data_IF_777159094437
#
_entry.id   IF_777159094437
#
_cell.length_a   1.000
_cell.length_b   1.000
_cell.length_c   1.000
_cell.angle_alpha   90.00
_cell.angle_beta   90.00
_cell.angle_gamma   90.00
#
_symmetry.space_group_name_H-M   'P 1'
#
loop_
_entity.id
_entity.type
_entity.pdbx_description
1 polymer ?
#
# COMPACT_ATOMS: atom_id res chain seq x y z
N UNK A 1 31.11 -26.79 1.30
CA UNK A 1 29.94 -26.85 2.40
C UNK A 1 28.70 -25.47 1.95
N UNK A 2 28.05 -25.91 1.66
CA UNK A 2 26.62 -24.86 1.36
C UNK A 2 26.68 -23.18 2.30
N UNK A 3 25.91 -22.58 1.44
CA UNK A 3 25.54 -21.51 2.69
C UNK A 3 24.48 -21.94 3.11
N UNK A 4 24.04 -21.28 4.50
CA UNK A 4 22.40 -21.39 5.21
C UNK A 4 21.38 -20.57 4.18
N UNK A 5 20.51 -21.63 4.46
CA UNK A 5 19.17 -20.89 4.38
C UNK A 5 18.50 -20.10 5.43
N UNK A 6 18.08 -18.68 4.78
CA UNK A 6 17.73 -17.96 5.53
C UNK A 6 16.43 -18.07 5.48
N UNK A 7 15.55 -18.25 6.54
CA UNK A 7 14.04 -18.40 6.95
C UNK A 7 13.87 -16.89 6.56
N UNK A 8 12.82 -17.26 5.20
CA UNK A 8 12.52 -15.31 4.94
C UNK A 8 10.78 -15.85 5.53
N UNK A 9 10.65 -14.19 6.57
CA UNK A 9 10.13 -13.83 7.51
C UNK A 9 8.32 -13.88 6.75
N UNK A 10 8.22 -14.19 5.58
CA UNK A 10 6.89 -14.17 5.08
C UNK A 10 6.08 -15.95 5.22
N UNK A 11 6.19 -16.66 5.76
CA UNK A 11 6.29 -18.26 5.57
C UNK A 11 5.03 -18.31 7.20
N UNK A 12 4.27 -17.78 7.44
CA UNK A 12 2.98 -18.29 8.55
C UNK A 12 1.68 -18.33 7.50
N UNK A 13 1.20 -20.05 7.44
CA UNK A 13 -0.03 -19.59 6.30
C UNK A 13 -0.92 -19.14 7.02
N UNK A 14 -1.77 -18.43 6.34
CA UNK A 14 -2.77 -17.24 6.58
C UNK A 14 -3.91 -18.25 5.94
N UNK A 15 -5.36 -18.71 6.51
CA UNK A 15 -6.57 -18.98 5.81
C UNK A 15 -6.67 -17.64 4.73
N UNK A 16 -7.02 -18.54 3.82
CA UNK A 16 -8.15 -17.52 2.75
C UNK A 16 -9.26 -16.94 3.48
N UNK A 17 -9.55 -15.49 3.09
CA UNK A 17 -10.59 -15.03 3.67
C UNK A 17 -11.54 -14.96 2.90
N UNK A 18 -12.30 -15.68 3.57
CA UNK A 18 -13.74 -16.34 2.73
C UNK A 18 -14.74 -14.49 2.26
N UNK A 19 -14.98 -14.81 1.47
CA UNK A 19 -15.91 -13.62 1.21
C UNK A 19 -16.68 -13.09 2.20
N UNK A 20 -16.72 -12.04 2.53
CA UNK A 20 -17.59 -11.41 4.05
C UNK A 20 -18.78 -11.46 3.72
N UNK A 21 -19.72 -11.96 3.03
CA UNK A 21 -21.16 -11.51 2.74
C UNK A 21 -21.83 -11.13 4.33
N UNK A 22 -22.67 -9.61 4.27
CA UNK A 22 -23.82 -9.54 5.33
C UNK A 22 -24.90 -10.24 5.43
N UNK A 23 -25.60 -10.40 6.16
CA UNK A 23 -26.90 -11.35 6.39
C UNK A 23 -27.96 -11.52 5.30
N UNK A 24 -28.01 -10.10 4.41
CA UNK A 24 -28.50 -9.93 3.52
C UNK A 24 -28.01 -10.43 2.29
N UNK A 25 -26.56 -10.90 1.90
CA UNK A 25 -25.82 -11.46 0.94
C UNK A 25 -25.11 -10.59 -0.09
N UNK A 26 -25.06 -9.12 0.78
CA UNK A 26 -23.97 -8.33 0.21
C UNK A 26 -22.90 -8.79 0.75
N UNK A 27 -21.57 -8.01 -0.31
CA UNK A 27 -20.19 -8.10 -0.09
C UNK A 27 -19.53 -7.17 0.86
N UNK A 28 -19.05 -7.24 1.60
CA UNK A 28 -18.76 -6.28 2.71
C UNK A 28 -17.18 -6.01 2.06
N UNK A 29 -17.36 -4.54 1.71
CA UNK A 29 -15.84 -3.80 1.00
C UNK A 29 -15.00 -3.95 1.96
N UNK A 30 -13.84 -4.63 1.81
CA UNK A 30 -12.48 -5.15 2.89
C UNK A 30 -11.86 -3.28 2.79
N UNK A 31 -11.89 -2.12 2.25
CA UNK A 31 -10.80 -1.54 2.86
C UNK A 31 -11.91 -0.32 2.74
N UNK A 32 -12.72 -0.09 3.85
CA UNK A 32 -12.70 1.45 4.35
C UNK A 32 -12.78 1.17 5.77
N UNK A 33 -12.60 2.28 6.55
CA UNK A 33 -12.55 2.21 7.67
C UNK A 33 -14.14 1.53 8.53
N UNK A 34 -14.05 0.88 9.33
CA UNK A 34 -15.46 -0.20 10.11
C UNK A 34 -16.07 1.24 10.24
N UNK A 35 -17.24 1.12 10.60
CA UNK A 35 -18.45 1.88 10.94
C UNK A 35 -17.63 2.97 12.26
N UNK A 36 -17.16 2.28 13.24
CA UNK A 36 -16.44 3.14 14.33
C UNK A 36 -15.06 3.99 14.33
N UNK A 37 -14.52 3.76 12.82
CA UNK A 37 -13.65 5.06 12.61
C UNK A 37 -12.20 3.89 12.68
N UNK A 38 -12.41 2.47 12.77
CA UNK A 38 -11.23 1.85 13.31
C UNK A 38 -10.72 1.00 11.62
N UNK A 39 -9.33 0.71 11.72
CA UNK A 39 -8.88 0.11 10.32
C UNK A 39 -9.55 -1.58 10.22
N UNK A 40 -9.42 -1.55 8.68
CA UNK A 40 -9.80 -3.01 8.32
C UNK A 40 -8.84 -3.68 8.38
N UNK A 41 -8.54 -4.44 9.73
CA UNK A 41 -7.44 -5.54 9.87
C UNK A 41 -7.57 -6.51 8.85
N UNK A 42 -8.55 -7.15 8.17
CA UNK A 42 -8.95 -7.86 7.09
C UNK A 42 -8.13 -7.81 6.12
N UNK A 43 -7.64 -6.47 5.65
CA UNK A 43 -7.16 -6.10 4.36
C UNK A 43 -5.46 -5.90 4.77
N UNK A 44 -5.11 -6.20 5.55
CA UNK A 44 -3.67 -6.74 6.25
C UNK A 44 -3.29 -8.17 5.35
N UNK A 45 -4.62 -9.10 5.80
CA UNK A 45 -4.25 -10.27 5.03
C UNK A 45 -4.57 -10.31 3.60
N UNK A 46 -5.30 -9.70 2.81
CA UNK A 46 -4.99 -9.42 1.61
C UNK A 46 -4.03 -8.89 0.82
N UNK A 47 -3.51 -7.57 1.54
CA UNK A 47 -2.07 -7.12 1.05
C UNK A 47 -0.69 -7.97 1.41
N UNK A 48 -1.21 -9.47 2.35
CA UNK A 48 0.13 -10.27 2.73
C UNK A 48 0.13 -10.90 1.69
N UNK A 49 -1.36 -11.46 1.30
CA UNK A 49 -1.47 -12.64 0.35
C UNK A 49 -1.02 -12.09 -1.56
N UNK A 50 -1.00 -10.60 -1.94
CA UNK A 50 -0.71 -10.05 -2.41
C UNK A 50 0.84 -10.77 -2.64
N UNK A 51 1.32 -10.07 -1.69
CA UNK A 51 3.25 -9.81 -1.94
C UNK A 51 3.65 -11.13 -1.69
N UNK A 52 2.47 -12.22 -0.70
CA UNK A 52 3.29 -13.16 -0.86
C UNK A 52 3.02 -14.19 -2.97
N UNK A 53 2.05 -14.30 -3.25
CA UNK A 53 1.64 -14.72 -4.83
C UNK A 53 2.83 -13.70 -5.47
N UNK A 54 2.92 -12.43 -5.54
CA UNK A 54 3.88 -12.30 -6.57
C UNK A 54 5.66 -12.16 -5.87
N UNK A 55 5.96 -12.87 -4.63
CA UNK A 55 7.11 -13.75 -4.36
C UNK A 55 7.31 -14.99 -5.11
N UNK A 56 5.87 -15.61 -4.77
CA UNK A 56 5.94 -17.02 -5.18
C UNK A 56 5.94 -17.20 -6.93
N UNK A 57 5.44 -16.52 -7.58
CA UNK A 57 4.75 -16.64 -8.91
C UNK A 57 5.31 -15.76 -9.99
N UNK A 58 5.77 -14.69 -9.37
CA UNK A 58 6.37 -13.68 -10.46
C UNK A 58 7.82 -13.34 -10.92
N UNK A 59 8.66 -14.30 -11.33
CA UNK A 59 10.39 -14.58 -11.92
C UNK A 59 10.50 -12.67 -12.17
N UNK A 60 9.96 -11.90 -12.22
CA UNK A 60 10.16 -10.33 -12.92
C UNK A 60 10.26 -9.33 -11.30
N UNK A 61 9.51 -9.98 -10.48
CA UNK A 61 9.73 -9.18 -9.32
C UNK A 61 10.30 -9.98 -8.11
N UNK A 62 10.70 -11.44 -7.97
CA UNK A 62 11.78 -11.95 -7.22
C UNK A 62 13.43 -11.21 -7.38
N UNK A 63 13.73 -10.32 -8.49
CA UNK A 63 14.90 -9.39 -7.84
C UNK A 63 15.28 -8.64 -7.34
N UNK A 64 14.84 -8.41 -6.18
CA UNK A 64 15.06 -7.72 -5.24
C UNK A 64 15.84 -8.04 -4.28
N UNK A 65 17.36 -7.82 -4.27
CA UNK A 65 17.88 -8.99 -3.03
C UNK A 65 17.90 -7.31 -2.22
N UNK A 66 18.88 -7.95 -0.63
CA UNK A 66 18.62 -7.11 0.44
C UNK A 66 19.26 -5.83 0.24
N UNK A 67 17.98 -4.93 0.51
CA UNK A 67 18.53 -3.54 -0.46
C UNK A 67 19.58 -2.70 0.77
N UNK A 68 20.44 -1.69 0.84
CA UNK A 68 20.48 -0.81 1.43
C UNK A 68 19.32 -0.31 1.91
N UNK A 69 19.51 0.18 3.24
CA UNK A 69 18.48 1.22 3.27
C UNK A 69 19.05 2.19 3.55
N UNK A 70 17.82 3.42 2.88
CA UNK A 70 17.92 4.82 2.85
C UNK A 70 18.73 5.70 3.92
N UNK A 71 19.50 6.53 4.16
CA UNK A 71 20.15 7.06 4.61
C UNK A 71 19.60 7.16 6.05
N UNK A 72 18.28 7.68 6.35
CA UNK A 72 16.92 7.39 7.29
C UNK A 72 15.90 6.90 6.86
N UNK A 73 15.14 6.16 8.08
CA UNK A 73 14.39 5.62 7.97
C UNK A 73 13.13 5.57 9.15
N UNK A 74 12.28 5.68 9.46
CA UNK A 74 11.40 5.35 10.54
C UNK A 74 11.38 3.93 11.06
N UNK A 75 12.05 4.07 12.09
CA UNK A 75 11.48 2.54 12.77
C UNK A 75 10.23 2.77 13.61
N UNK A 76 9.23 1.56 13.12
CA UNK A 76 8.20 1.84 13.54
C UNK A 76 7.78 0.42 14.63
N UNK A 77 8.98 -0.58 14.58
CA UNK A 77 8.75 -1.79 15.52
C UNK A 77 8.18 -2.41 15.18
N UNK A 78 7.59 -3.49 16.18
CA UNK A 78 6.66 -4.80 15.45
C UNK A 78 5.33 -4.46 16.04
N UNK A 79 4.01 -4.91 15.77
CA UNK A 79 2.95 -4.84 16.02
C UNK A 79 2.72 -4.82 17.32
N UNK A 80 3.71 -5.20 18.37
CA UNK A 80 3.55 -4.66 20.28
C UNK A 80 3.97 -3.42 20.54
N UNK A 81 5.08 -2.91 19.10
CA UNK A 81 5.75 -1.47 20.09
C UNK A 81 4.07 -0.49 19.97
N UNK A 82 4.28 0.31 21.06
CA UNK A 82 3.58 1.42 21.63
C UNK A 82 3.29 2.43 20.30
N UNK A 83 2.60 3.47 20.62
CA UNK A 83 2.38 4.63 20.48
C UNK A 83 3.64 5.49 19.89
N UNK A 84 4.94 5.00 20.21
CA UNK A 84 5.80 5.78 19.51
C UNK A 84 6.97 5.39 17.98
N UNK A 85 7.14 5.61 17.76
CA UNK A 85 8.68 5.32 16.52
C UNK A 85 9.39 6.19 16.43
N UNK A 86 10.81 6.20 15.42
CA UNK A 86 12.11 7.08 15.65
C UNK A 86 12.33 7.44 14.42
N UNK A 87 12.57 8.71 14.08
CA UNK A 87 14.14 8.69 12.82
C UNK A 87 15.16 7.82 13.33
N UNK A 88 15.34 6.63 12.26
CA UNK A 88 16.77 5.95 12.61
C UNK A 88 17.73 6.64 11.12
N UNK A 89 18.36 6.63 11.91
CA UNK A 89 19.85 6.62 10.48
C UNK A 89 20.44 5.88 10.65
N UNK A 90 20.75 4.79 9.31
CA UNK A 90 21.16 3.37 9.21
C UNK A 90 22.29 3.33 9.01
N UNK A 91 23.23 4.14 8.85
CA UNK A 91 24.53 3.61 8.70
C UNK A 91 25.38 2.67 7.52
N UNK A 92 24.45 2.96 6.31
CA UNK A 92 24.16 1.84 5.47
C UNK A 92 23.92 0.54 5.71
N UNK A 93 23.14 0.39 6.67
CA UNK A 93 22.57 -1.14 7.25
C UNK A 93 21.88 -1.76 6.03
N UNK A 94 21.70 -2.85 5.99
CA UNK A 94 20.98 -3.61 4.88
C UNK A 94 19.17 -3.83 5.82
N UNK A 95 18.50 -3.84 4.99
CA UNK A 95 16.79 -4.29 5.63
C UNK A 95 15.89 -4.41 4.84
N UNK A 96 14.91 -4.43 5.74
CA UNK A 96 13.40 -4.19 4.54
C UNK A 96 12.90 -3.55 5.11
N UNK A 97 12.28 -2.60 3.79
CA UNK A 97 11.51 -1.36 4.10
C UNK A 97 10.12 -1.24 2.98
N UNK A 98 9.21 -0.13 3.73
CA UNK A 98 8.28 0.12 2.82
C UNK A 98 8.72 1.53 2.49
N UNK A 99 7.73 2.38 1.47
CA UNK A 99 7.83 3.47 0.84
C UNK A 99 6.41 3.84 1.26
N UNK A 100 6.18 5.40 1.42
CA UNK A 100 5.14 6.28 1.42
C UNK A 100 5.02 7.04 0.71
N UNK A 101 4.34 7.15 -0.75
CA UNK A 101 3.87 8.01 -1.40
C UNK A 101 2.24 8.76 -0.98
N UNK A 102 2.62 10.23 -0.57
CA UNK A 102 1.56 10.71 -0.39
C UNK A 102 1.61 12.43 -1.09
N UNK A 103 0.45 13.08 -1.15
CA UNK A 103 0.05 14.27 -1.31
C UNK A 103 0.18 15.16 0.33
N UNK A 104 1.26 16.32 0.12
CA UNK A 104 1.30 17.41 1.34
C UNK A 104 -0.22 17.68 1.88
N UNK A 105 -1.09 18.16 0.95
CA UNK A 105 -2.14 19.00 0.55
C UNK A 105 -1.88 20.30 1.06
N UNK A 106 -3.30 20.96 1.52
CA UNK A 106 -2.37 22.55 2.05
C UNK A 106 -2.18 22.86 3.84
N UNK A 107 -2.63 21.58 3.98
CA UNK A 107 -1.81 21.52 5.58
C UNK A 107 -0.56 21.85 5.77
N UNK A 108 -0.12 22.22 6.88
CA UNK A 108 1.59 22.07 7.30
C UNK A 108 1.34 20.42 7.40
N UNK A 109 2.31 19.64 6.89
CA UNK A 109 2.18 18.09 7.44
C UNK A 109 3.69 18.31 8.52
N UNK A 110 3.64 17.60 9.33
CA UNK A 110 4.76 17.41 10.03
C UNK A 110 5.92 16.92 9.62
N UNK A 111 7.00 17.35 9.86
CA UNK A 111 8.61 17.79 8.49
C UNK A 111 9.87 17.19 9.19
N UNK A 112 10.52 16.78 9.05
CA UNK A 112 11.96 16.77 9.17
C UNK A 112 12.59 17.92 9.24
N UNK A 113 13.58 18.90 10.43
CA UNK A 113 14.10 20.08 9.65
C UNK A 113 15.45 19.65 10.94
N UNK A 114 16.28 20.84 10.63
CA UNK A 114 17.48 20.80 11.41
C UNK A 114 17.71 21.06 13.20
N UNK A 115 16.09 21.68 12.85
CA UNK A 115 15.90 22.20 14.68
C UNK A 115 14.90 20.71 15.37
N UNK A 116 14.78 19.81 14.61
CA UNK A 116 13.58 18.83 15.23
C UNK A 116 13.78 17.45 14.90
N UNK A 117 14.98 17.20 14.58
CA UNK A 117 15.81 16.15 13.68
C UNK A 117 16.23 15.02 14.91
N UNK A 118 16.77 15.71 16.05
CA UNK A 118 17.21 15.36 17.23
C UNK A 118 16.05 14.50 18.13
N UNK A 119 14.82 15.71 18.22
CA UNK A 119 13.58 15.25 18.90
C UNK A 119 12.94 13.86 17.78
N UNK A 120 12.95 13.89 16.83
CA UNK A 120 12.39 12.98 15.71
C UNK A 120 13.37 11.46 15.99
N UNK A 121 14.75 11.61 16.54
CA UNK A 121 15.67 10.20 16.74
C UNK A 121 14.70 9.97 17.77
N UNK A 122 14.75 10.42 19.49
CA UNK A 122 14.05 10.67 20.30
C UNK A 122 12.52 9.84 20.23
N UNK A 123 11.91 10.15 19.28
CA UNK A 123 10.62 9.74 19.27
C UNK A 123 9.98 10.40 18.86
N UNK A 124 8.68 10.04 17.98
CA UNK A 124 7.46 10.77 17.60
C UNK A 124 6.18 10.06 17.91
N UNK A 125 5.15 10.51 18.95
CA UNK A 125 4.00 10.26 19.04
C UNK A 125 3.37 9.91 17.91
N UNK A 126 2.76 8.50 17.89
CA UNK A 126 1.67 8.37 16.53
C UNK A 126 0.64 9.57 16.68
N UNK A 127 0.15 10.02 17.39
CA UNK A 127 -1.22 10.67 17.56
C UNK A 127 -0.90 12.11 16.60
N UNK A 128 0.44 12.67 16.87
CA UNK A 128 0.95 13.59 16.62
C UNK A 128 1.15 13.87 14.72
N UNK A 129 1.38 12.28 14.38
CA UNK A 129 1.45 12.85 12.95
C UNK A 129 0.10 12.61 12.13
N UNK A 130 -0.08 12.75 10.54
CA UNK A 130 -1.17 13.09 10.02
C UNK A 130 -1.93 11.43 10.17
N UNK A 131 -3.31 11.26 9.44
CA UNK A 131 -3.69 10.48 9.62
C UNK A 131 -3.68 8.95 8.61
N UNK A 132 -2.66 9.35 7.34
CA UNK A 132 -1.94 8.92 6.27
C UNK A 132 -1.02 7.90 6.85
N UNK A 133 -0.03 8.51 7.91
CA UNK A 133 1.37 8.56 8.16
C UNK A 133 0.57 7.49 9.24
N UNK A 134 -0.09 7.62 10.01
CA UNK A 134 -0.51 6.81 11.09
C UNK A 134 -0.84 4.85 10.35
N UNK A 135 -2.02 5.50 9.58
CA UNK A 135 -2.33 3.76 8.91
C UNK A 135 -1.19 3.68 7.78
N UNK A 136 -0.18 4.02 7.56
CA UNK A 136 1.28 3.32 6.43
C UNK A 136 2.01 2.95 7.70
N UNK A 137 2.27 3.27 9.04
CA UNK A 137 3.06 2.88 10.44
C UNK A 137 2.02 1.41 10.40
N UNK A 138 0.75 1.29 10.77
CA UNK A 138 -0.13 0.17 10.93
C UNK A 138 0.40 -0.59 9.79
N UNK A 139 0.36 -0.11 8.51
CA UNK A 139 0.00 -1.39 7.50
C UNK A 139 1.72 -2.07 7.25
N UNK A 140 2.69 -1.01 8.00
CA UNK A 140 3.80 -1.53 7.81
C UNK A 140 4.30 -2.72 9.21
N UNK A 141 3.70 -1.97 10.32
CA UNK A 141 3.76 -3.27 11.59
C UNK A 141 2.90 -4.10 10.83
N UNK A 142 2.03 -4.35 10.34
CA UNK A 142 0.93 -5.33 9.79
C UNK A 142 1.58 -6.42 8.35
N UNK A 143 2.61 -5.87 8.09
CA UNK A 143 2.83 -6.95 6.88
C UNK A 143 4.39 -7.08 7.68
N UNK A 144 4.40 -6.85 8.35
CA UNK A 144 5.65 -7.86 9.49
C UNK A 144 7.10 -7.21 9.34
N UNK A 145 6.87 -5.76 8.61
CA UNK A 145 8.06 -4.43 8.19
C UNK A 145 8.34 -3.84 9.61
N UNK A 146 9.86 -3.41 9.93
CA UNK A 146 10.12 -2.78 10.49
C UNK A 146 10.39 -1.32 10.16
N UNK A 147 10.56 -1.22 8.90
CA UNK A 147 11.23 0.32 8.65
C UNK A 147 10.31 1.02 7.25
N UNK A 148 9.66 2.37 7.39
CA UNK A 148 9.31 2.71 6.73
C UNK A 148 9.52 3.82 6.12
N UNK A 149 9.99 4.43 4.91
CA UNK A 149 10.46 5.78 4.44
C UNK A 149 9.49 6.60 4.03
N UNK A 150 9.28 7.71 4.67
CA UNK A 150 8.60 8.94 4.45
C UNK A 150 9.04 10.10 4.35
N UNK A 151 9.17 10.76 2.52
CA UNK A 151 9.64 11.92 1.94
C UNK A 151 9.99 13.15 3.40
N UNK A 152 8.56 13.17 4.08
CA UNK A 152 8.71 14.51 4.48
C UNK A 152 9.23 14.30 6.17
N UNK A 153 9.53 13.02 6.63
CA UNK A 153 10.29 12.42 7.69
C UNK A 153 11.87 12.26 8.04
N UNK A 154 12.06 11.89 6.67
CA UNK A 154 13.37 11.29 6.35
C UNK A 154 14.36 11.86 5.62
N UNK A 155 13.41 12.93 5.42
CA UNK A 155 14.50 14.13 4.26
C UNK A 155 14.47 15.51 5.54
N UNK A 156 16.14 15.97 5.43
CA UNK A 156 15.83 17.56 6.34
C UNK A 156 15.42 18.47 5.26
N UNK A 157 14.09 19.14 5.55
CA UNK A 157 13.39 19.54 4.44
C UNK A 157 14.16 21.40 4.55
N UNK A 158 14.87 21.70 5.22
CA UNK A 158 15.27 23.08 5.10
C UNK A 158 16.64 23.01 5.19
N UNK A 159 17.55 21.98 4.92
CA UNK A 159 19.12 21.46 4.60
C UNK A 159 18.79 21.07 2.73
N UNK A 160 19.44 21.93 2.31
CA UNK A 160 19.55 22.22 0.73
C UNK A 160 20.67 20.78 0.19
N UNK A 161 20.90 20.81 0.79
CA UNK A 161 22.46 19.48 0.46
C UNK A 161 21.69 17.84 0.84
N UNK A 162 21.33 18.29 2.32
CA UNK A 162 20.36 16.82 2.40
C UNK A 162 19.43 16.33 1.51
N UNK A 163 18.28 17.34 1.48
CA UNK A 163 17.31 17.29 -0.11
C UNK A 163 18.29 17.01 -1.18
N UNK A 164 18.94 17.53 -1.62
CA UNK A 164 19.68 17.51 -3.15
C UNK A 164 20.02 15.64 -3.09
N UNK A 165 20.52 14.86 -1.86
CA UNK A 165 21.44 13.86 -1.76
C UNK A 165 19.85 13.08 -1.95
N UNK A 166 19.36 12.93 -1.16
CA UNK A 166 17.92 12.46 -1.21
C UNK A 166 17.23 12.10 -2.27
N UNK A 167 16.83 13.56 -2.63
CA UNK A 167 16.17 13.34 -3.98
C UNK A 167 16.93 12.69 -5.18
N UNK A 168 18.47 12.47 -5.13
CA UNK A 168 19.07 12.05 -6.22
C UNK A 168 19.08 10.28 -6.10
N UNK A 169 19.32 10.09 -4.96
CA UNK A 169 19.44 8.88 -4.37
C UNK A 169 17.44 8.24 -4.52
N UNK A 170 16.56 9.18 -4.97
CA UNK A 170 15.13 8.76 -4.51
C UNK A 170 14.60 7.47 -5.57
N UNK A 171 15.49 7.69 -6.59
CA UNK A 171 15.07 5.94 -7.93
C UNK A 171 15.24 4.61 -7.01
N UNK A 172 16.83 5.25 -6.59
CA UNK A 172 17.25 3.42 -5.46
C UNK A 172 16.29 3.76 -4.06
N UNK A 173 16.00 4.73 -3.65
CA UNK A 173 15.08 4.38 -2.36
C UNK A 173 14.05 3.66 -3.03
N UNK A 174 13.32 4.37 -3.97
CA UNK A 174 12.15 3.64 -4.18
C UNK A 174 12.18 2.21 -4.92
N UNK A 175 13.22 1.60 -5.72
CA UNK A 175 13.52 0.08 -5.95
C UNK A 175 13.84 -0.45 -5.30
N UNK A 176 14.65 -0.21 -3.99
CA UNK A 176 15.11 -1.09 -3.22
C UNK A 176 13.92 -1.01 -1.78
N UNK A 177 12.77 -1.01 -2.11
CA UNK A 177 11.39 -1.01 -1.24
C UNK A 177 11.03 -2.47 -1.50
N UNK A 178 10.46 -3.24 -0.41
CA UNK A 178 9.75 -4.14 -0.65
C UNK A 178 8.61 -3.86 -1.37
N UNK A 179 7.61 -2.91 -1.36
CA UNK A 179 6.44 -2.23 -1.45
C UNK A 179 6.36 -0.82 -1.39
N UNK A 180 5.55 -0.06 -2.09
CA UNK A 180 5.37 1.45 -2.18
C UNK A 180 3.77 1.41 -1.71
N UNK A 181 3.37 2.20 -0.49
CA UNK A 181 2.28 2.35 0.33
C UNK A 181 1.65 3.75 -0.95
N UNK A 182 0.56 4.02 -1.33
CA UNK A 182 0.38 4.98 -2.72
C UNK A 182 -1.20 5.50 -2.51
N UNK A 183 -0.73 6.60 -1.62
CA UNK A 183 -2.22 7.66 -0.66
C UNK A 183 -2.55 7.77 -2.43
N UNK A 184 -3.03 7.45 -3.34
CA UNK A 184 -3.10 7.79 -4.92
C UNK A 184 -5.14 8.62 -4.89
N UNK A 185 -5.92 8.25 -3.71
CA UNK A 185 -7.33 9.06 -3.32
C UNK A 185 -7.36 9.88 -2.56
N UNK A 186 -6.22 10.29 -1.87
CA UNK A 186 -5.66 11.56 -0.79
C UNK A 186 -5.25 12.42 -1.00
N UNK A 187 -5.91 14.00 -1.17
CA UNK A 187 -5.40 15.22 -1.45
C UNK A 187 -4.52 16.03 -0.36
N UNK A 188 -4.93 15.23 1.08
CA UNK A 188 -4.35 15.87 2.08
C UNK A 188 -4.14 14.80 3.11
N UNK A 189 -2.37 14.72 3.71
CA UNK A 189 -1.90 13.33 4.22
C UNK A 189 -3.20 13.59 6.02
N UNK A 190 -4.12 13.99 6.14
CA UNK A 190 -5.04 13.86 7.54
C UNK A 190 -6.48 13.03 6.90
N UNK A 191 -6.21 12.87 5.58
CA UNK A 191 -7.67 12.17 5.27
C UNK A 191 -7.19 10.46 5.84
N UNK A 192 -5.92 10.34 5.21
CA UNK A 192 -5.36 8.28 5.21
C UNK A 192 -5.44 7.85 4.37
N UNK A 193 -5.25 6.42 4.50
CA UNK A 193 -5.15 5.05 3.42
C UNK A 193 -6.17 4.95 3.49
N UNK A 194 -7.01 4.66 4.13
CA UNK A 194 -8.55 3.75 4.05
C UNK A 194 -9.52 5.27 3.73
N UNK A 195 -10.08 5.05 2.30
CA UNK A 195 -10.85 6.12 2.11
C UNK A 195 -12.59 5.70 2.39
N UNK A 196 -13.30 6.80 3.14
CA UNK A 196 -14.90 6.60 3.54
C UNK A 196 -15.70 6.34 1.84
N UNK A 197 -16.17 5.09 1.70
CA UNK A 197 -16.74 4.51 0.40
C UNK A 197 -18.34 4.79 0.46
N UNK A 198 -18.98 5.18 -1.13
CA UNK A 198 -20.13 4.67 -1.21
C UNK A 198 -20.12 3.11 -1.19
N UNK A 199 -20.90 2.54 -0.27
CA UNK A 199 -20.90 1.27 -0.67
C UNK A 199 -21.87 0.65 -1.37
N UNK A 200 -22.94 1.21 -2.25
CA UNK A 200 -23.93 1.16 -3.47
C UNK A 200 -22.77 0.93 -4.70
N UNK A 201 -21.86 2.13 -4.62
CA UNK A 201 -20.93 1.88 -5.70
C UNK A 201 -19.74 0.73 -5.34
N UNK A 202 -19.34 0.64 -3.90
CA UNK A 202 -18.84 -0.62 -3.44
C UNK A 202 -18.61 -2.23 -3.57
N UNK A 203 -19.91 -2.45 -3.38
CA UNK A 203 -20.84 -4.16 -3.08
C UNK A 203 -20.74 -4.84 -4.39
N UNK A 204 -20.19 -6.06 -4.44
CA UNK A 204 -21.20 -7.38 -4.98
C UNK A 204 -22.13 -7.91 -4.76
N UNK A 205 -23.30 -7.46 -5.46
CA UNK A 205 -24.23 -8.05 -4.90
C UNK A 205 -24.45 -9.51 -5.52
N UNK A 206 -25.10 -10.23 -4.33
CA UNK A 206 -25.38 -11.93 -4.79
C UNK A 206 -26.57 -11.75 -5.13
N UNK A 207 -27.05 -12.24 -6.56
CA UNK A 207 -27.66 -12.66 -6.79
C UNK A 207 -29.10 -13.49 -6.27
N UNK A 208 -29.74 -13.76 -5.69
CA UNK A 208 -30.45 -14.92 -4.67
C UNK A 208 -31.03 -15.26 -5.81
N UNK A 209 -30.47 -16.51 -6.60
CA UNK A 209 -31.20 -17.25 -7.83
C UNK A 209 -32.14 -18.39 -7.06
N UNK A 210 -33.23 -18.43 -7.71
CA UNK A 210 -34.58 -19.24 -7.18
C UNK A 210 -34.26 -20.24 -9.02
N UNK A 211 -33.20 -20.79 -8.87
CA UNK A 211 -32.93 -21.56 -10.05
C UNK A 211 -32.37 -23.30 -8.91
N UNK A 212 -33.57 -24.51 -9.74
CA UNK A 212 -32.69 -25.70 -9.19
C UNK A 212 -31.06 -25.63 -9.32
N UNK A 213 -30.77 -26.62 -7.71
CA UNK A 213 -29.40 -27.31 -7.49
C UNK A 213 -28.72 -27.68 -8.89
N UNK A 214 -28.81 -28.08 -9.86
CA UNK A 214 -28.08 -28.57 -11.09
C UNK A 214 -27.69 -27.11 -11.98
N UNK A 215 -28.36 -26.10 -11.66
CA UNK A 215 -27.63 -25.04 -12.43
C UNK A 215 -26.94 -23.53 -11.39
N UNK A 216 -26.42 -23.65 -10.55
CA UNK A 216 -26.38 -23.09 -8.78
C UNK A 216 -24.86 -22.22 -9.38
N UNK A 217 -24.82 -21.57 -10.35
CA UNK A 217 -23.79 -20.99 -10.52
C UNK A 217 -23.83 -19.32 -10.07
N UNK A 218 -23.80 -19.09 -8.70
CA UNK A 218 -24.46 -17.96 -8.20
C UNK A 218 -23.52 -16.68 -9.12
N UNK A 219 -24.87 -15.66 -9.29
CA UNK A 219 -24.41 -14.41 -10.77
C UNK A 219 -24.19 -13.64 -9.65
N UNK A 220 -22.78 -12.80 -9.30
CA UNK A 220 -22.41 -11.88 -9.00
C UNK A 220 -22.99 -10.44 -9.86
N UNK A 221 -23.34 -9.45 -9.32
CA UNK A 221 -23.53 -8.38 -10.36
C UNK A 221 -22.38 -7.23 -9.28
N UNK A 222 -21.41 -6.97 -9.99
CA UNK A 222 -19.52 -6.04 -9.97
C UNK A 222 -20.51 -4.95 -10.43
N UNK A 223 -20.60 -3.84 -9.66
CA UNK A 223 -20.57 -2.20 -10.11
C UNK A 223 -19.70 -2.25 -11.52
N UNK A 224 -19.80 -1.80 -12.71
CA UNK A 224 -19.13 -0.97 -14.13
C UNK A 224 -18.15 -0.73 -13.34
N UNK A 225 -16.83 -0.59 -12.72
CA UNK A 225 -15.68 -0.18 -12.63
C UNK A 225 -14.66 -0.08 -13.54
N UNK A 226 -15.11 0.76 -14.50
CA UNK A 226 -14.11 1.46 -15.24
C UNK A 226 -12.75 1.56 -14.57
N UNK A 227 -11.55 0.81 -15.01
CA UNK A 227 -9.97 1.50 -14.76
C UNK A 227 -10.08 2.57 -15.12
N UNK A 228 -10.96 3.48 -15.23
CA UNK A 228 -11.13 4.84 -16.14
C UNK A 228 -11.87 5.63 -15.24
N UNK A 229 -10.70 6.68 -14.14
CA UNK A 229 -11.55 7.94 -13.61
C UNK A 229 -12.09 8.36 -14.47
N UNK A 230 -13.50 9.30 -14.15
CA UNK A 230 -14.56 9.75 -14.92
C UNK A 230 -13.76 10.69 -15.69
N UNK A 231 -12.69 10.83 -16.45
CA UNK A 231 -12.34 11.74 -17.67
C UNK A 231 -11.20 10.75 -18.37
N UNK A 232 -11.65 9.71 -18.91
CA UNK A 232 -10.52 8.78 -19.68
C UNK A 232 -8.90 8.86 -19.52
N UNK A 233 -8.38 9.35 -18.19
CA UNK A 233 -7.14 9.10 -17.50
C UNK A 233 -7.11 7.71 -16.93
N UNK A 234 -6.51 7.08 -16.87
CA UNK A 234 -5.76 5.75 -16.39
C UNK A 234 -6.02 5.90 -14.73
N UNK A 235 -6.84 4.27 -14.07
CA UNK A 235 -6.84 4.72 -13.02
C UNK A 235 -6.13 4.83 -12.02
N UNK A 236 -4.63 5.23 -12.07
CA UNK A 236 -3.88 5.77 -11.49
C UNK A 236 -2.86 7.19 -12.02
N UNK A 237 -4.31 7.48 -12.55
CA UNK A 237 -4.35 9.31 -12.26
C UNK A 237 -4.85 10.49 -11.36
N UNK A 238 -4.51 9.74 -9.99
CA UNK A 238 -4.79 10.35 -8.65
C UNK A 238 -3.76 11.24 -8.37
N UNK A 239 -4.08 12.34 -7.66
CA UNK A 239 -3.01 13.76 -7.16
C UNK A 239 -1.87 12.91 -6.81
N UNK A 240 -1.25 11.65 -6.50
CA UNK A 240 0.54 11.51 -6.52
C UNK A 240 0.40 11.33 -7.90
N UNK A 241 -0.54 10.73 -8.81
CA UNK A 241 0.57 10.83 -10.42
C UNK A 241 0.12 12.05 -10.93
N UNK A 242 -0.59 12.60 -10.54
CA UNK A 242 -0.24 14.41 -11.20
C UNK A 242 0.64 15.29 -11.10
N UNK A 243 1.58 15.21 -10.16
CA UNK A 243 2.45 15.60 -9.67
C UNK A 243 3.50 15.30 -10.41
N UNK A 244 4.67 16.34 -10.58
CA UNK A 244 6.11 15.68 -11.23
C UNK A 244 6.92 14.72 -10.71
N UNK A 245 6.18 13.58 -9.96
CA UNK A 245 6.93 12.60 -9.43
C UNK A 245 6.61 11.25 -9.09
N UNK A 246 5.28 11.33 -10.16
CA UNK A 246 4.45 10.07 -10.46
C UNK A 246 5.60 9.07 -11.19
N UNK A 247 6.18 9.73 -12.02
CA UNK A 247 7.13 8.34 -13.14
C UNK A 247 8.04 8.06 -12.04
N UNK A 248 8.43 8.63 -10.83
CA UNK A 248 9.50 7.71 -9.92
C UNK A 248 9.16 6.79 -8.68
N UNK A 249 7.56 6.65 -8.78
CA UNK A 249 6.39 6.24 -7.84
C UNK A 249 6.14 4.48 -8.61
N UNK A 250 6.43 4.41 -9.94
CA UNK A 250 6.40 3.40 -10.29
C UNK A 250 7.84 2.23 -10.62
N UNK A 251 8.67 3.34 -10.03
CA UNK A 251 9.94 2.24 -9.86
C UNK A 251 9.89 0.89 -9.07
N UNK A 252 9.19 0.80 -8.17
CA UNK A 252 9.50 0.11 -6.96
C UNK A 252 8.69 -1.48 -8.20
N UNK A 253 9.07 -2.51 -7.08
CA UNK A 253 8.86 -3.66 -7.55
C UNK A 253 7.10 -3.96 -7.59
N UNK A 254 6.96 -3.43 -6.48
CA UNK A 254 5.35 -3.39 -6.39
C UNK A 254 4.53 -1.88 -5.52
N UNK A 255 4.00 -1.90 -5.81
CA UNK A 255 2.69 -0.63 -5.11
C UNK A 255 1.48 -0.70 -4.88
N UNK A 256 1.14 -0.89 -3.77
CA UNK A 256 -0.75 -0.73 -3.13
C UNK A 256 -1.40 0.40 -3.43
N UNK A 257 -1.79 0.58 -3.95
CA UNK A 257 -2.54 1.97 -4.48
C UNK A 257 -4.12 2.03 -3.60
N UNK A 258 -3.63 2.94 -2.59
CA UNK A 258 -5.18 3.01 -1.82
C UNK A 258 -5.93 4.49 -2.63
N UNK A 259 -7.30 4.15 -3.35
CA UNK A 259 -8.04 4.49 -4.00
C UNK A 259 -9.46 5.04 -3.41
N UNK A 260 -9.82 5.73 -3.71
CA UNK A 260 -10.86 6.26 -3.55
C UNK A 260 -12.75 5.35 -3.07
N UNK A 261 -12.70 4.90 -4.49
CA UNK A 261 -12.98 3.17 -4.61
C UNK A 261 -12.26 1.98 -4.36
N UNK A 262 -11.18 1.93 -4.41
CA UNK A 262 -10.39 0.08 -4.39
C UNK A 262 -9.39 0.27 -3.76
N UNK A 263 -8.90 -0.55 -3.09
CA UNK A 263 -7.16 -1.19 -2.92
C UNK A 263 -7.23 -1.78 -4.56
N UNK A 264 -5.63 -0.74 -4.78
CA UNK A 264 -5.15 -1.31 -6.30
C UNK A 264 -3.47 -2.37 -5.68
N UNK A 265 -3.75 -3.41 -5.82
CA UNK A 265 -2.09 -4.32 -6.11
C UNK A 265 -1.38 -4.01 -7.43
N UNK A 266 0.08 -3.41 -7.52
CA UNK A 266 -0.04 -3.24 -8.59
C UNK A 266 1.73 -4.07 -8.77
N UNK A 267 1.99 -4.94 -9.40
CA UNK A 267 3.85 -5.11 -9.88
C UNK A 267 4.08 -5.24 -11.22
N UNK A 268 5.45 -5.52 -11.60
CA UNK A 268 5.67 -6.19 -12.96
C UNK A 268 4.94 -6.81 -13.73
N UNK A 269 4.63 -7.62 -13.20
CA UNK A 269 3.43 -9.01 -13.91
C UNK A 269 2.35 -8.68 -13.76
N UNK A 270 2.00 -8.16 -13.14
CA UNK A 270 0.25 -8.27 -12.21
C UNK A 270 -0.52 -6.94 -11.68
N UNK A 271 -1.45 -6.82 -11.90
CA UNK A 271 -2.59 -5.82 -11.62
C UNK A 271 -3.64 -6.64 -11.06
N UNK A 272 -3.92 -6.21 -9.48
CA UNK A 272 -5.38 -6.98 -8.62
C UNK A 272 -6.00 -5.85 -8.52
N UNK A 273 -6.77 -6.01 -8.11
CA UNK A 273 -7.77 -5.14 -7.38
C UNK A 273 -8.54 -5.85 -6.31
N UNK A 274 -9.13 -5.42 -4.72
CA UNK A 274 -9.10 -6.54 -4.51
C UNK A 274 -10.28 -7.63 -3.96
N UNK A 275 -11.30 -6.49 -5.67
CA UNK A 275 -12.40 -7.40 -5.89
C UNK A 275 -11.73 -8.56 -6.74
N UNK A 276 -10.67 -8.39 -7.53
CA UNK A 276 -10.29 -9.62 -8.49
C UNK A 276 -9.82 -10.76 -7.33
N UNK A 277 -9.44 -10.01 -6.49
CA UNK A 277 -9.24 -11.10 -5.17
C UNK A 277 -10.20 -12.30 -4.05
N UNK A 278 -11.44 -11.49 -4.26
CA UNK A 278 -12.70 -12.02 -4.21
C UNK A 278 -13.46 -13.30 -5.07
N UNK A 279 -13.09 -12.62 -6.31
CA UNK A 279 -14.22 -13.47 -7.90
C UNK A 279 -12.80 -13.83 -8.76
N UNK A 280 -12.53 -15.25 -9.58
CA UNK A 280 -12.09 -15.15 -10.11
C UNK A 280 -10.70 -14.61 -10.87
N UNK A 281 -9.10 -15.18 -10.98
CA UNK A 281 -8.25 -14.63 -11.39
C UNK A 281 -8.12 -14.32 -12.59
N UNK A 282 -8.56 -12.93 -13.12
CA UNK A 282 -8.58 -12.77 -14.94
C UNK A 282 -6.38 -11.99 -14.52
N UNK A 283 -5.80 -13.03 -15.96
CA UNK A 283 -4.73 -12.46 -16.13
C UNK A 283 -5.23 -11.15 -16.84
N UNK A 284 -3.61 -10.08 -16.93
CA UNK A 284 -3.92 -8.85 -17.37
C UNK A 284 -3.85 -8.97 -19.07
N UNK A 285 -3.33 -9.82 -19.53
CA UNK A 285 -2.82 -9.76 -21.00
C UNK A 285 -4.04 -9.17 -22.17
N UNK A 286 -5.10 -8.99 -21.97
CA UNK A 286 -6.42 -8.60 -22.47
C UNK A 286 -6.51 -7.26 -22.61
N UNK A 287 -6.32 -6.15 -21.85
CA UNK A 287 -6.71 -4.61 -21.41
C UNK A 287 -5.92 -4.02 -22.08
N UNK A 288 -4.67 -4.03 -22.80
CA UNK A 288 -3.95 -3.50 -23.85
C UNK A 288 -3.68 -3.91 -25.36
N UNK A 289 -4.76 -4.41 -25.77
CA UNK A 289 -4.93 -4.77 -27.46
C UNK A 289 -6.33 -4.71 -27.68
N UNK A 290 -6.87 -3.37 -27.62
CA UNK A 290 -8.28 -2.96 -28.42
C UNK A 290 -8.13 -1.08 -28.48
N UNK A 291 -6.86 -1.22 -29.07
CA UNK A 291 -6.67 0.20 -29.78
C UNK A 291 -5.94 -0.07 -30.89
N UNK A 292 -6.20 -0.48 -31.88
CA UNK A 292 -5.52 -0.36 -33.58
C UNK A 292 -6.30 -0.15 -34.50
#
# INVERSE_FOLDING_TARGET
MSPDSSSSPLLDSVPLVENTFDENGLAIPMAHYSDDGSRPDAMLGVMRDWLNQCYMYHPRCRQVEASHLPTRVIDVGNEEAGDKVSLFHTDQACGTYLTLSHCWGQSVSPRTTTANIESHCRGITLTSLPRAFQDAIWVTRGLGIQYLWVYALCIIQDDKNDRNREITAMADIYRGSLCNLATDGAYDANIGLFLERNQLQVTTCKIPTSIPESLSKAWYIYPLRELHTTSGKNALSGPVSSSNWALRERLPCRTIHFLPNQIVWECREMLMTEHQYMGEKRPIRELTRQHG
#
